data_IF_827512222605
#
_entry.id   IF_827512222605
#
_cell.length_a   1.000
_cell.length_b   1.000
_cell.length_c   1.000
_cell.angle_alpha   90.00
_cell.angle_beta   90.00
_cell.angle_gamma   90.00
#
_symmetry.space_group_name_H-M   'P 1'
#
loop_
_entity.id
_entity.type
_entity.pdbx_description
1 polymer ?
#
# COMPACT_ATOMS: atom_id res chain seq x y z
N UNK A 1 16.18 -9.59 2.72
CA UNK A 1 17.02 -10.05 2.53
C UNK A 1 17.40 -10.68 0.93
N UNK A 2 18.14 -9.76 -0.02
CA UNK A 2 18.02 -10.58 -1.40
C UNK A 2 19.28 -11.64 -1.60
N UNK A 3 19.07 -12.82 -2.53
CA UNK A 3 19.96 -13.53 -2.68
C UNK A 3 21.35 -13.21 -3.10
N UNK A 4 21.55 -12.17 -3.31
CA UNK A 4 22.70 -11.11 -3.82
C UNK A 4 23.31 -11.22 -2.68
N UNK A 5 22.58 -10.35 -1.83
CA UNK A 5 23.16 -9.75 -0.34
C UNK A 5 23.86 -11.18 0.58
N UNK A 6 23.04 -11.73 0.37
CA UNK A 6 23.90 -12.88 1.23
C UNK A 6 24.75 -14.02 0.69
N UNK A 7 24.93 -13.51 -1.04
CA UNK A 7 26.30 -14.27 -1.52
C UNK A 7 27.37 -13.10 -1.14
N UNK A 8 26.86 -12.13 -1.21
CA UNK A 8 28.04 -10.94 -0.69
C UNK A 8 28.44 -11.33 0.39
N UNK A 9 28.07 -11.18 1.79
CA UNK A 9 27.75 -11.18 2.65
C UNK A 9 28.58 -12.63 3.22
N UNK A 10 28.33 -13.84 2.28
CA UNK A 10 29.20 -15.33 3.00
C UNK A 10 30.09 -15.78 1.89
N UNK A 11 30.71 -14.36 0.97
CA UNK A 11 31.58 -14.57 -0.09
C UNK A 11 31.52 -15.48 -1.15
N UNK A 12 30.15 -16.27 -1.19
CA UNK A 12 29.93 -17.18 -2.05
C UNK A 12 29.09 -16.55 -3.60
N UNK A 13 28.75 -17.86 -4.46
CA UNK A 13 28.29 -17.18 -5.81
C UNK A 13 26.65 -17.46 -5.37
N UNK A 14 26.05 -16.55 -6.76
CA UNK A 14 24.71 -16.22 -6.32
C UNK A 14 24.04 -18.12 -6.70
N UNK A 15 24.62 -18.58 -7.35
CA UNK A 15 24.29 -20.17 -7.08
C UNK A 15 24.04 -20.74 -5.86
N UNK A 16 25.51 -20.49 -5.54
CA UNK A 16 25.34 -21.15 -3.92
C UNK A 16 24.67 -20.69 -2.93
N UNK A 17 24.48 -19.43 -2.77
CA UNK A 17 23.87 -18.59 -1.72
C UNK A 17 21.94 -19.22 -2.08
N UNK A 18 21.55 -19.23 -3.13
CA UNK A 18 20.55 -19.58 -4.03
C UNK A 18 19.80 -21.21 -3.05
N UNK A 19 20.79 -22.03 -3.31
CA UNK A 19 20.72 -23.41 -2.91
C UNK A 19 21.12 -23.53 -1.21
N UNK A 20 21.87 -22.59 -0.75
CA UNK A 20 22.17 -22.47 0.97
C UNK A 20 20.37 -21.88 1.08
N UNK A 21 20.02 -20.94 0.85
CA UNK A 21 18.83 -20.13 1.26
C UNK A 21 17.61 -21.64 1.52
N UNK A 22 17.53 -22.10 0.20
CA UNK A 22 16.52 -22.93 -0.08
C UNK A 22 16.51 -24.17 0.65
N UNK A 23 18.34 -25.08 1.28
CA UNK A 23 17.70 -25.52 2.35
C UNK A 23 17.58 -25.03 3.53
N UNK A 24 18.12 -24.02 3.84
CA UNK A 24 17.31 -23.34 4.96
C UNK A 24 16.09 -23.27 5.38
N UNK A 25 15.60 -22.75 4.38
CA UNK A 25 13.55 -22.89 3.73
C UNK A 25 13.43 -23.93 4.61
N UNK A 26 14.03 -25.23 3.62
CA UNK A 26 13.21 -26.72 4.10
C UNK A 26 13.78 -26.63 5.75
N UNK A 27 14.53 -26.32 6.43
CA UNK A 27 14.72 -26.78 7.52
C UNK A 27 14.13 -25.57 8.70
N UNK A 28 12.70 -24.96 7.59
CA UNK A 28 12.45 -23.87 8.82
C UNK A 28 12.84 -22.34 9.06
N UNK A 29 14.30 -22.66 8.90
CA UNK A 29 15.67 -21.03 9.65
C UNK A 29 14.99 -19.84 8.87
N UNK A 30 14.53 -20.03 7.80
CA UNK A 30 14.36 -18.61 6.82
C UNK A 30 13.07 -19.01 5.92
N UNK A 31 12.48 -17.98 5.83
CA UNK A 31 11.26 -17.74 4.82
C UNK A 31 11.19 -17.20 3.42
N UNK A 32 11.10 -17.85 2.14
CA UNK A 32 11.11 -16.92 1.18
C UNK A 32 9.97 -16.61 1.18
N UNK A 33 9.97 -15.06 0.77
CA UNK A 33 8.98 -14.10 1.16
C UNK A 33 8.82 -14.08 -0.60
N UNK A 34 9.32 -13.92 -1.79
CA UNK A 34 9.14 -13.71 -3.28
C UNK A 34 10.44 -14.66 -3.67
N UNK A 35 10.64 -14.83 -4.80
CA UNK A 35 11.60 -14.85 -5.81
C UNK A 35 12.78 -14.12 -5.70
N UNK A 36 14.11 -14.63 -5.06
CA UNK A 36 14.95 -13.92 -4.53
C UNK A 36 15.52 -12.93 -3.42
N UNK A 37 13.87 -12.79 -2.70
CA UNK A 37 13.73 -12.37 -1.39
C UNK A 37 13.36 -13.21 -0.29
N UNK A 38 13.84 -12.92 0.76
CA UNK A 38 14.37 -14.14 2.06
C UNK A 38 14.34 -13.10 3.55
N UNK A 39 13.15 -13.86 4.48
CA UNK A 39 13.39 -13.58 5.55
C UNK A 39 14.34 -14.58 6.41
N UNK A 40 15.14 -13.90 7.37
CA UNK A 40 16.20 -14.68 8.33
C UNK A 40 15.59 -14.28 9.84
N UNK A 41 14.41 -13.73 10.10
CA UNK A 41 14.48 -12.91 11.32
C UNK A 41 12.40 -13.76 11.74
N UNK A 42 12.67 -14.73 10.76
CA UNK A 42 10.89 -15.26 11.11
C UNK A 42 10.24 -14.66 9.90
N UNK A 43 8.64 -14.56 10.26
CA UNK A 43 7.89 -13.97 9.39
C UNK A 43 7.90 -11.92 9.61
N UNK A 44 8.02 -11.85 8.54
CA UNK A 44 8.66 -10.34 8.60
C UNK A 44 7.34 -9.84 8.64
N UNK A 45 7.25 -8.11 8.77
CA UNK A 45 5.70 -7.37 8.73
C UNK A 45 5.21 -7.23 7.54
N UNK A 46 3.92 -7.36 7.27
CA UNK A 46 3.11 -7.78 5.84
C UNK A 46 3.43 -6.28 5.11
N UNK A 47 3.04 -5.27 5.73
CA UNK A 47 3.62 -4.10 5.26
C UNK A 47 5.20 -3.37 4.61
N UNK A 48 6.35 -4.33 5.47
CA UNK A 48 7.60 -4.09 4.86
C UNK A 48 7.40 -4.66 3.84
N UNK A 49 6.96 -5.56 3.59
CA UNK A 49 6.83 -7.05 2.40
C UNK A 49 6.30 -5.59 0.64
N UNK A 50 5.60 -4.72 1.36
CA UNK A 50 5.58 -3.91 0.36
C UNK A 50 6.24 -3.60 -0.87
N UNK A 51 6.75 -2.96 0.26
CA UNK A 51 8.05 -2.39 -0.45
C UNK A 51 9.50 -3.61 -1.65
N UNK A 52 9.36 -4.56 -0.92
CA UNK A 52 9.70 -5.59 -1.22
C UNK A 52 9.49 -6.11 -2.87
N UNK A 53 8.40 -6.29 -3.10
CA UNK A 53 7.34 -6.27 -4.03
C UNK A 53 7.09 -5.57 -5.11
N UNK A 54 7.75 -4.57 -5.05
CA UNK A 54 7.51 -3.23 -5.61
C UNK A 54 8.31 -2.89 -6.14
N UNK A 55 9.73 -3.76 -5.74
CA UNK A 55 11.48 -2.92 -6.19
C UNK A 55 11.69 -3.16 -8.03
N UNK A 56 11.95 -2.23 -8.38
CA UNK A 56 12.52 -0.93 -7.71
C UNK A 56 11.54 0.40 -7.92
N UNK A 57 10.45 0.19 -7.60
CA UNK A 57 9.83 1.49 -7.85
C UNK A 57 9.15 1.95 -6.34
N UNK A 58 8.88 2.83 -6.00
CA UNK A 58 9.26 3.35 -4.41
C UNK A 58 7.55 2.95 -4.32
N UNK A 59 7.28 2.67 -2.89
CA UNK A 59 5.27 1.97 -2.53
C UNK A 59 4.98 2.59 -1.36
N UNK A 60 3.88 2.36 -1.05
CA UNK A 60 3.55 3.03 0.48
C UNK A 60 2.24 1.71 0.72
N UNK A 61 1.91 1.86 1.56
CA UNK A 61 0.30 1.18 2.16
C UNK A 61 -0.10 1.80 2.55
N UNK A 62 -1.31 1.82 1.72
CA UNK A 62 -2.67 2.79 1.31
C UNK A 62 -4.36 2.26 1.47
N UNK A 63 -4.74 2.92 0.84
CA UNK A 63 -6.49 2.15 0.45
C UNK A 63 -6.84 1.69 1.63
N UNK A 64 -7.66 0.64 1.49
CA UNK A 64 -8.62 -0.34 2.63
C UNK A 64 -7.49 -0.48 3.60
N UNK A 65 -6.45 -0.73 3.72
CA UNK A 65 -5.28 -1.41 4.47
C UNK A 65 -4.88 -0.28 5.30
N UNK A 66 -4.63 1.46 4.88
CA UNK A 66 -4.44 2.70 5.39
C UNK A 66 -5.50 3.08 6.50
N UNK A 67 -6.50 2.72 5.78
CA UNK A 67 -8.12 3.47 6.34
C UNK A 67 -8.30 2.75 7.63
N UNK A 68 -8.27 1.06 7.90
CA UNK A 68 -8.58 0.16 8.77
C UNK A 68 -7.53 0.35 9.58
N UNK A 69 -5.95 0.03 9.45
CA UNK A 69 -4.86 0.71 10.49
C UNK A 69 -5.03 1.90 10.89
N UNK A 70 -5.40 2.75 10.60
CA UNK A 70 -5.72 4.46 11.06
C UNK A 70 -7.06 4.26 11.70
N UNK A 71 -7.97 3.78 11.60
CA UNK A 71 -9.01 3.38 12.68
C UNK A 71 -10.00 3.96 11.93
N UNK A 72 -10.09 4.16 10.44
CA UNK A 72 -11.25 5.05 9.78
C UNK A 72 -12.35 3.93 9.37
N UNK A 73 -12.09 2.91 9.36
CA UNK A 73 -13.11 1.88 8.99
C UNK A 73 -12.68 0.55 9.88
N UNK A 74 -13.74 -0.03 10.33
CA UNK A 74 -13.89 -1.44 11.16
C UNK A 74 -13.54 -2.57 10.48
N UNK A 75 -13.62 -2.87 9.24
CA UNK A 75 -13.53 -3.97 8.41
C UNK A 75 -11.88 -3.74 8.34
N UNK A 76 -11.24 -4.98 8.45
CA UNK A 76 -10.02 -5.41 8.52
C UNK A 76 -9.94 -6.24 7.00
N UNK A 77 -8.81 -5.53 5.71
CA UNK A 77 -8.96 -6.30 4.49
C UNK A 77 -7.96 -7.63 4.71
N UNK A 78 -8.63 -8.60 3.66
CA UNK A 78 -7.98 -9.45 3.55
C UNK A 78 -6.70 -9.38 2.84
N UNK A 79 -6.68 -8.09 2.28
CA UNK A 79 -5.81 -8.07 0.91
C UNK A 79 -5.08 -6.86 1.49
N UNK A 80 -3.87 -7.04 1.45
CA UNK A 80 -2.77 -5.62 1.24
C UNK A 80 -2.43 -4.49 0.67
N UNK A 81 -3.58 -3.49 0.67
CA UNK A 81 -3.62 -2.39 -0.57
C UNK A 81 -2.67 -1.47 -0.49
N UNK A 82 -2.16 -1.91 -1.96
CA UNK A 82 -0.62 -0.93 -1.79
C UNK A 82 -0.28 -0.09 -2.89
N UNK A 83 0.50 1.53 -2.99
CA UNK A 83 0.60 2.05 -3.97
C UNK A 83 1.81 2.52 -4.41
N UNK A 84 2.11 2.41 -5.63
CA UNK A 84 3.80 2.36 -6.01
C UNK A 84 3.26 3.30 -7.26
N UNK A 85 4.95 3.42 -8.03
CA UNK A 85 4.81 3.94 -9.48
C UNK A 85 4.61 3.24 -10.29
N UNK A 86 5.44 1.73 -9.88
CA UNK A 86 5.45 0.81 -10.32
C UNK A 86 3.55 0.13 -11.24
N UNK A 87 3.93 -0.98 -11.93
CA UNK A 87 2.76 -1.15 -12.67
C UNK A 87 1.56 -1.75 -11.58
N UNK A 88 0.03 -1.96 -12.14
CA UNK A 88 -0.53 -2.84 -11.14
C UNK A 88 -0.69 -3.99 -11.24
N UNK A 89 -0.29 -4.71 -10.38
CA UNK A 89 -0.23 -6.26 -10.39
C UNK A 89 -1.35 -6.82 -8.92
N UNK A 90 -1.22 -7.90 -8.70
CA UNK A 90 -2.25 -8.98 -7.64
C UNK A 90 -0.75 -9.18 -7.08
N UNK A 91 -0.38 -10.05 -6.53
CA UNK A 91 0.84 -10.83 -5.67
C UNK A 91 0.80 -11.68 -4.31
N UNK A 92 0.18 -12.87 -4.45
CA UNK A 92 0.16 -13.65 -3.78
C UNK A 92 1.60 -14.32 -2.78
N UNK A 93 1.67 -14.30 -1.18
CA UNK A 93 3.09 -14.78 -0.75
C UNK A 93 2.87 -15.40 0.32
N UNK A 94 3.53 -16.15 1.17
CA UNK A 94 3.35 -16.92 1.75
C UNK A 94 3.00 -15.83 3.41
N UNK A 95 2.95 -14.49 3.25
CA UNK A 95 3.05 -13.16 4.10
C UNK A 95 1.53 -12.55 4.13
N UNK A 96 0.77 -12.80 2.92
CA UNK A 96 -0.80 -12.18 2.33
C UNK A 96 -0.41 -12.28 0.91
N UNK A 97 -1.64 -11.89 1.05
CA UNK A 97 -2.31 -11.10 -0.75
C UNK A 97 -1.82 -9.79 -1.06
N UNK A 98 -1.23 -9.62 -1.75
CA UNK A 98 -0.84 -7.92 -2.17
C UNK A 98 -1.71 -7.65 -3.19
N UNK A 99 -2.67 -6.32 -3.19
CA UNK A 99 -2.86 -5.86 -4.34
C UNK A 99 -1.89 -4.18 -4.17
N UNK A 100 -1.67 -4.26 -5.74
CA UNK A 100 -0.35 -2.82 -6.03
C UNK A 100 -1.26 -2.56 -7.04
N UNK A 101 -1.74 -1.03 -6.56
CA UNK A 101 -2.01 -0.03 -7.79
C UNK A 101 -1.39 0.77 -8.11
N UNK A 102 -1.14 1.24 -9.50
CA UNK A 102 -0.41 2.38 -9.71
C UNK A 102 -0.91 3.98 -9.34
N UNK A 103 0.21 4.74 -8.93
CA UNK A 103 -0.38 5.98 -9.01
C UNK A 103 0.92 7.15 -9.99
N UNK A 104 0.42 8.49 -10.57
CA UNK A 104 1.06 8.68 -11.14
C UNK A 104 1.78 9.47 -10.26
N UNK A 105 3.08 9.88 -10.49
CA UNK A 105 4.20 11.04 -9.72
C UNK A 105 3.85 11.47 -8.96
N UNK A 106 3.20 12.92 -9.78
CA UNK A 106 2.46 13.86 -8.93
C UNK A 106 1.55 13.61 -7.74
N UNK A 107 1.03 12.46 -7.45
CA UNK A 107 0.29 12.14 -6.52
C UNK A 107 0.70 10.80 -5.77
N UNK A 108 2.47 10.78 -5.99
CA UNK A 108 2.81 10.11 -4.83
C UNK A 108 3.38 10.46 -3.78
N UNK A 109 3.54 9.82 -2.26
CA UNK A 109 3.53 10.82 -1.45
C UNK A 109 2.36 11.03 -0.16
N UNK A 110 2.71 11.59 0.37
CA UNK A 110 1.52 11.47 2.05
C UNK A 110 1.62 10.84 2.97
N UNK A 111 2.51 9.40 2.99
CA UNK A 111 2.62 8.63 3.97
C UNK A 111 3.63 8.69 5.17
N UNK A 112 3.90 8.10 6.15
CA UNK A 112 4.85 8.18 7.43
C UNK A 112 5.18 6.79 6.88
N UNK A 113 6.58 6.67 7.52
CA UNK A 113 7.54 5.67 7.51
C UNK A 113 8.05 5.47 8.97
N UNK A 114 7.73 4.30 9.42
CA UNK A 114 8.71 3.84 10.53
C UNK A 114 8.91 2.68 10.25
N UNK A 115 9.74 2.13 10.85
CA UNK A 115 10.85 1.43 10.58
C UNK A 115 10.90 0.19 9.66
N UNK A 116 10.97 1.19 8.39
CA UNK A 116 11.09 0.89 6.90
C UNK A 116 9.49 0.36 6.06
N UNK A 117 8.85 0.40 7.46
CA UNK A 117 7.12 0.93 6.27
C UNK A 117 6.80 1.81 6.36
N UNK A 118 6.19 1.89 5.12
CA UNK A 118 5.19 3.55 4.44
C UNK A 118 3.77 2.79 4.43
N UNK A 119 3.39 3.97 5.39
CA UNK A 119 1.81 3.90 5.17
C UNK A 119 1.25 5.00 5.06
N UNK A 120 0.32 5.54 4.08
CA UNK A 120 -0.64 6.50 3.67
C UNK A 120 -1.21 7.51 5.55
N UNK A 121 -0.80 8.87 5.60
CA UNK A 121 -1.67 8.99 6.08
C UNK A 121 -3.26 9.21 5.95
N UNK A 122 -3.87 9.33 7.18
CA UNK A 122 -5.47 9.21 6.92
C UNK A 122 -5.88 9.71 5.76
N UNK A 123 -5.37 11.18 4.92
CA UNK A 123 -6.63 12.19 4.14
C UNK A 123 -5.77 11.21 3.35
N UNK A 124 -4.49 10.81 2.94
CA UNK A 124 -3.78 10.42 2.03
C UNK A 124 -4.51 8.84 2.02
N UNK A 125 -5.08 8.18 2.47
CA UNK A 125 -5.87 7.16 2.19
C UNK A 125 -7.38 7.12 1.67
N UNK A 126 -7.47 8.32 2.28
CA UNK A 126 -9.09 8.29 1.55
C UNK A 126 -9.22 8.72 0.18
N UNK A 127 -8.08 9.76 0.08
CA UNK A 127 -7.39 10.60 -1.46
C UNK A 127 -7.47 9.44 -2.41
N UNK A 128 -6.18 8.65 -1.63
CA UNK A 128 -6.46 7.60 -2.62
C UNK A 128 -7.06 6.64 -3.20
N UNK A 129 -7.91 6.21 -2.05
CA UNK A 129 -8.93 5.64 -2.34
C UNK A 129 -10.34 6.23 -3.39
N UNK A 130 -10.99 7.27 -2.90
CA UNK A 130 -11.35 8.10 -4.28
C UNK A 130 -11.21 8.34 -5.73
N UNK A 131 -9.38 8.50 -5.68
CA UNK A 131 -8.65 8.84 -6.93
C UNK A 131 -9.04 7.69 -7.51
N UNK A 132 -8.44 6.34 -6.99
CA UNK A 132 -8.50 4.72 -7.57
C UNK A 132 -9.82 4.21 -7.99
N UNK A 133 -10.84 5.16 -7.31
CA UNK A 133 -12.22 4.37 -7.19
C UNK A 133 -12.75 4.81 -9.30
N UNK A 134 -12.37 5.57 -9.57
CA UNK A 134 -12.13 6.02 -10.43
C UNK A 134 -11.77 5.03 -12.30
N UNK A 135 -10.97 3.65 -11.60
CA UNK A 135 -10.40 2.90 -12.41
C UNK A 135 -11.60 1.65 -13.46
N UNK A 136 -11.56 1.60 -14.18
CA UNK A 136 -12.09 0.25 -14.45
C UNK A 136 -12.04 -0.67 -13.92
N UNK A 137 -13.65 -1.38 -13.41
CA UNK A 137 -13.29 -2.38 -12.33
C UNK A 137 -14.04 -2.33 -10.80
N UNK A 138 -14.69 -1.38 -10.99
CA UNK A 138 -15.52 -0.66 -9.52
C UNK A 138 -15.30 -0.77 -8.34
N UNK A 139 -13.85 -1.54 -8.24
CA UNK A 139 -13.29 -1.91 -6.72
C UNK A 139 -13.44 -0.93 -5.74
N UNK A 140 -13.64 -0.05 -5.59
CA UNK A 140 -13.53 1.33 -4.67
C UNK A 140 -14.62 1.86 -4.92
N UNK A 141 -15.87 1.60 -6.02
CA UNK A 141 -16.95 2.07 -6.02
C UNK A 141 -17.82 2.62 -5.02
N UNK A 142 -18.05 1.83 -4.09
CA UNK A 142 -18.81 1.45 -2.47
C UNK A 142 -17.55 1.86 -1.31
N UNK A 143 -17.30 3.15 -0.96
CA UNK A 143 -16.83 3.00 0.32
C UNK A 143 -17.20 2.28 1.39
N UNK A 144 -16.82 1.96 2.32
CA UNK A 144 -17.18 1.61 3.13
C UNK A 144 -17.57 2.79 4.43
N UNK A 145 -18.57 2.45 5.72
CA UNK A 145 -18.64 3.24 6.31
C UNK A 145 -17.39 4.23 6.84
N UNK A 146 -16.80 5.32 7.13
CA UNK A 146 -15.69 5.64 6.66
C UNK A 146 -16.41 6.65 8.22
N UNK A 147 -15.15 6.50 9.29
CA UNK A 147 -15.49 7.51 10.43
C UNK A 147 -14.00 8.62 10.49
N UNK A 148 -14.24 9.48 10.40
CA UNK A 148 -13.11 10.26 10.26
C UNK A 148 -12.80 11.15 12.10
N UNK A 149 -11.56 11.02 12.02
CA UNK A 149 -10.56 11.05 13.49
C UNK A 149 -10.71 12.80 13.67
N UNK A 150 -10.37 12.84 14.98
CA UNK A 150 -11.01 14.42 14.97
C UNK A 150 -10.29 15.65 14.54
N UNK A 151 -8.41 15.27 14.40
CA UNK A 151 -7.89 15.73 13.58
C UNK A 151 -7.29 15.42 11.93
N UNK A 152 -8.58 15.35 11.71
CA UNK A 152 -8.50 14.83 9.76
C UNK A 152 -8.99 16.25 9.26
N UNK A 153 -7.94 16.59 8.31
CA UNK A 153 -7.95 18.04 7.86
C UNK A 153 -8.73 17.63 6.55
N UNK A 154 -9.98 17.61 5.89
CA UNK A 154 -10.70 17.86 4.71
C UNK A 154 -9.86 18.84 3.33
N UNK A 155 -9.22 19.54 3.92
CA UNK A 155 -8.74 20.76 2.90
C UNK A 155 -7.30 19.88 2.30
N UNK A 156 -6.55 18.78 2.74
CA UNK A 156 -5.38 17.81 2.35
C UNK A 156 -6.14 17.33 1.13
N UNK A 157 -7.50 16.86 1.24
CA UNK A 157 -8.03 16.61 0.16
C UNK A 157 -7.76 17.14 -1.55
N UNK A 158 -7.97 18.48 -1.04
CA UNK A 158 -8.22 19.11 -2.38
C UNK A 158 -6.95 19.73 -2.58
N UNK A 159 -5.96 19.95 -1.88
CA UNK A 159 -4.60 19.91 -2.16
C UNK A 159 -3.60 18.98 -3.05
N UNK A 160 -4.40 17.90 -2.79
CA UNK A 160 -3.89 16.18 -3.90
C UNK A 160 -4.78 16.46 -4.87
N UNK A 161 -6.03 17.26 -4.67
CA UNK A 161 -6.46 17.03 -5.31
C UNK A 161 -6.30 18.10 -6.93
N UNK A 162 -5.81 19.33 -6.55
CA UNK A 162 -5.06 20.24 -7.32
C UNK A 162 -3.73 19.88 -7.88
N UNK A 163 -3.11 18.61 -7.89
CA UNK A 163 -2.02 18.36 -8.42
C UNK A 163 -2.21 17.45 -9.72
N UNK A 164 -3.50 16.71 -9.46
CA UNK A 164 -3.91 16.25 -10.83
C UNK A 164 -4.05 16.93 -11.79
N UNK A 165 -3.11 16.60 -12.99
CA UNK A 165 -3.07 17.48 -14.57
C UNK A 165 -4.31 17.73 -15.19
N UNK A 166 -4.31 16.37 -15.28
CA UNK A 166 -5.91 16.45 -16.36
C UNK A 166 -7.13 17.12 -15.53
N UNK A 167 -7.65 18.25 -16.14
CA UNK A 167 -8.86 19.18 -15.82
C UNK A 167 -10.08 17.77 -15.63
N UNK A 168 -10.23 17.25 -16.33
CA UNK A 168 -12.18 16.16 -16.24
C UNK A 168 -11.60 15.21 -14.71
N UNK A 169 -10.15 14.67 -14.71
CA UNK A 169 -9.89 14.06 -13.99
C UNK A 169 -10.26 14.63 -12.72
N UNK A 170 -9.42 16.12 -12.63
CA UNK A 170 -9.94 16.55 -11.42
C UNK A 170 -10.87 17.11 -11.11
N UNK A 171 -11.87 17.34 -12.29
CA UNK A 171 -13.11 17.41 -11.70
C UNK A 171 -14.08 16.47 -10.94
N UNK A 172 -13.66 15.42 -11.81
CA UNK A 172 -14.23 13.92 -11.00
C UNK A 172 -13.96 13.66 -9.60
N UNK A 173 -12.33 13.49 -9.06
CA UNK A 173 -11.89 13.57 -8.29
C UNK A 173 -12.28 14.81 -7.02
N UNK A 174 -12.58 15.65 -7.49
CA UNK A 174 -13.18 17.08 -6.66
C UNK A 174 -14.73 16.72 -6.32
N UNK A 175 -15.03 15.97 -7.51
CA UNK A 175 -16.67 16.26 -7.13
C UNK A 175 -16.96 14.81 -6.27
N UNK A 176 -16.01 13.64 -6.17
CA UNK A 176 -16.29 12.54 -5.30
C UNK A 176 -15.77 13.07 -3.55
N UNK A 177 -14.92 13.97 -3.57
CA UNK A 177 -14.33 14.53 -2.43
C UNK A 177 -15.29 14.94 -1.58
N UNK A 178 -15.89 16.13 -2.49
CA UNK A 178 -17.53 16.33 -2.18
C UNK A 178 -18.66 15.89 -1.42
N UNK A 179 -18.72 14.55 -2.33
CA UNK A 179 -19.99 13.54 -2.27
C UNK A 179 -19.67 12.63 -0.63
N UNK A 180 -18.38 12.49 -0.77
CA UNK A 180 -17.32 11.72 0.74
C UNK A 180 -17.76 12.39 1.79
N UNK A 181 -17.43 13.53 1.89
CA UNK A 181 -17.60 14.71 2.91
C UNK A 181 -18.91 14.94 3.30
N UNK A 182 -19.82 14.93 2.19
CA UNK A 182 -21.24 15.34 2.99
C UNK A 182 -22.00 14.20 2.94
N UNK A 183 -21.45 13.05 2.64
CA UNK A 183 -21.85 11.44 3.96
C UNK A 183 -21.29 11.61 4.80
N UNK A 184 -19.97 11.64 4.85
CA UNK A 184 -19.35 11.94 6.59
C UNK A 184 -20.13 12.53 7.70
N UNK A 185 -20.41 13.56 6.68
CA UNK A 185 -21.08 14.46 7.81
C UNK A 185 -22.20 14.63 8.28
N UNK A 186 -23.38 13.56 7.74
CA UNK A 186 -24.37 13.00 7.49
C UNK A 186 -24.70 11.71 9.02
N UNK A 187 -23.62 11.34 8.79
CA UNK A 187 -23.37 10.00 9.62
C UNK A 187 -23.29 10.80 10.89
N UNK A 188 -21.92 11.55 11.17
CA UNK A 188 -21.76 11.89 12.45
C UNK A 188 -23.14 12.75 13.32
N UNK A 189 -24.21 12.71 12.44
CA UNK A 189 -25.27 13.84 13.47
C UNK A 189 -26.43 13.00 13.31
N UNK A 190 -26.43 11.14 13.36
CA UNK A 190 -27.65 10.62 13.91
C UNK A 190 -27.13 9.72 15.17
#
# INVERSE_FOLDING_TARGET
MRTEEAAAVLGISGSNASHLLASLQKAGSVLRVTPGRWSVSGQPSPYLVASWLTDPYPSYVSLYTALSRRGLITQIPRTIYVVSLGRTKTVATPVGTYSVHRLPPELFGGFEERDGERMATAEKAVFDTLYLARARGQRFSHLPEIELPADFRPAVLDDWATKIGDRRVRSFARARIADFLAQTRRSSTS
#
